data_IF_584732105125
#
_entry.id   IF_584732105125
#
_cell.length_a   1.000
_cell.length_b   1.000
_cell.length_c   1.000
_cell.angle_alpha   90.00
_cell.angle_beta   90.00
_cell.angle_gamma   90.00
#
_symmetry.space_group_name_H-M   'P 1'
#
loop_
_entity.id
_entity.type
_entity.pdbx_description
1 polymer ?
#
# COMPACT_ATOMS: atom_id res chain seq x y z
N UNK A 1 -10.36 -0.41 -20.78
CA UNK A 1 -11.90 0.36 -21.07
C UNK A 1 -12.19 1.15 -21.72
N UNK A 2 -11.78 2.57 -21.98
CA UNK A 2 -11.40 3.48 -22.59
C UNK A 2 -11.13 3.12 -24.33
N UNK A 3 -10.48 2.68 -24.61
CA UNK A 3 -10.13 1.77 -25.93
C UNK A 3 -11.31 0.92 -26.87
N UNK A 4 -11.36 0.43 -25.78
CA UNK A 4 -12.83 -0.79 -26.56
C UNK A 4 -14.28 -0.14 -26.32
N UNK A 5 -14.26 1.02 -25.13
CA UNK A 5 -15.55 1.94 -25.44
C UNK A 5 -16.03 2.69 -27.02
N UNK A 6 -14.83 2.96 -27.49
CA UNK A 6 -14.46 3.98 -28.53
C UNK A 6 -14.51 2.86 -30.13
N UNK A 7 -14.09 1.74 -29.76
CA UNK A 7 -14.05 0.61 -30.77
C UNK A 7 -15.84 0.39 -31.15
N UNK A 8 -16.09 0.21 -29.56
CA UNK A 8 -17.74 -0.01 -29.72
C UNK A 8 -18.85 0.85 -29.84
N UNK A 9 -18.65 2.06 -29.51
CA UNK A 9 -19.06 3.57 -30.32
C UNK A 9 -18.97 3.72 -31.53
N UNK A 10 -18.15 3.38 -32.55
CA UNK A 10 -17.81 3.31 -33.82
C UNK A 10 -18.69 1.74 -34.45
N UNK A 11 -18.46 0.94 -34.26
CA UNK A 11 -19.69 -0.21 -34.53
C UNK A 11 -21.22 -0.37 -34.43
N UNK A 12 -21.14 0.41 -33.26
CA UNK A 12 -22.66 0.69 -32.90
C UNK A 12 -23.09 2.07 -33.28
N UNK A 13 -22.27 2.60 -34.03
CA UNK A 13 -23.03 4.19 -34.60
C UNK A 13 -23.02 4.78 -33.27
N UNK A 14 -22.28 4.71 -32.15
CA UNK A 14 -23.17 5.41 -30.73
C UNK A 14 -21.55 6.73 -30.72
N UNK A 15 -20.55 6.42 -31.48
CA UNK A 15 -19.26 7.45 -31.63
C UNK A 15 -19.58 9.13 -30.57
N UNK A 16 -21.15 9.51 -30.65
CA UNK A 16 -21.33 10.80 -30.06
C UNK A 16 -21.62 10.52 -28.48
N UNK A 17 -22.26 9.45 -28.66
CA UNK A 17 -22.66 9.26 -26.70
C UNK A 17 -21.47 9.12 -26.13
N UNK A 18 -20.18 8.39 -26.65
CA UNK A 18 -19.14 7.96 -26.27
C UNK A 18 -18.24 9.70 -26.01
N UNK A 19 -18.45 10.28 -26.73
CA UNK A 19 -17.53 11.69 -26.73
C UNK A 19 -18.52 12.67 -25.43
N UNK A 20 -19.86 12.59 -25.51
CA UNK A 20 -20.56 13.10 -24.60
C UNK A 20 -20.35 12.95 -22.87
N UNK A 21 -19.95 11.57 -23.04
CA UNK A 21 -19.95 10.97 -21.66
C UNK A 21 -18.25 11.19 -21.36
N UNK A 22 -17.38 11.43 -22.24
CA UNK A 22 -15.80 11.57 -21.96
C UNK A 22 -15.71 12.53 -21.21
N UNK A 23 -16.57 13.89 -22.06
CA UNK A 23 -16.62 15.30 -21.85
C UNK A 23 -17.42 15.29 -20.26
N UNK A 24 -18.14 14.76 -19.85
CA UNK A 24 -19.02 14.68 -18.92
C UNK A 24 -18.43 14.15 -17.89
N UNK A 25 -17.84 13.17 -18.12
CA UNK A 25 -16.59 12.59 -17.33
C UNK A 25 -15.36 13.25 -16.72
N UNK A 26 -15.01 14.21 -17.92
CA UNK A 26 -14.29 15.44 -17.00
C UNK A 26 -14.50 16.60 -16.58
N UNK A 27 -15.83 16.73 -16.44
CA UNK A 27 -16.24 17.73 -15.66
C UNK A 27 -16.17 16.82 -14.28
N UNK A 28 -17.05 15.66 -14.10
CA UNK A 28 -17.34 15.33 -12.68
C UNK A 28 -15.84 14.67 -11.91
N UNK A 29 -14.69 14.97 -12.97
CA UNK A 29 -13.27 14.44 -12.45
C UNK A 29 -12.69 15.55 -11.80
N UNK A 30 -12.94 16.83 -12.94
CA UNK A 30 -12.23 18.31 -12.01
C UNK A 30 -13.04 18.52 -11.18
N UNK A 31 -14.51 18.46 -10.53
CA UNK A 31 -15.03 18.88 -9.50
C UNK A 31 -14.86 17.57 -8.18
N UNK A 32 -14.70 16.78 -8.49
CA UNK A 32 -13.94 15.57 -7.24
C UNK A 32 -12.46 15.67 -6.94
N UNK A 33 -11.80 16.23 -7.83
CA UNK A 33 -10.27 17.09 -7.69
C UNK A 33 -10.20 18.06 -6.83
N UNK A 34 -11.11 18.66 -6.81
CA UNK A 34 -10.87 20.52 -6.25
C UNK A 34 -11.74 19.88 -4.77
N UNK A 35 -12.81 18.84 -4.51
CA UNK A 35 -13.57 18.94 -3.42
C UNK A 35 -12.74 17.96 -2.86
N UNK A 36 -11.39 16.96 -3.14
CA UNK A 36 -10.65 16.29 -2.71
C UNK A 36 -9.45 17.39 -1.80
N UNK A 37 -9.05 18.07 -2.60
CA UNK A 37 -8.08 19.06 -2.32
C UNK A 37 -8.24 19.84 -0.51
N UNK A 38 -9.38 19.99 -0.44
CA UNK A 38 -9.78 20.21 1.06
C UNK A 38 -9.90 18.86 2.22
N UNK A 39 -10.26 17.96 1.60
CA UNK A 39 -10.48 16.81 2.38
C UNK A 39 -9.06 16.42 2.99
N UNK A 40 -8.06 16.09 1.88
CA UNK A 40 -6.67 15.71 1.80
C UNK A 40 -6.30 16.81 2.55
N UNK A 41 -6.19 18.10 2.61
CA UNK A 41 -5.55 19.14 3.06
C UNK A 41 -5.63 18.69 4.61
N UNK A 42 -7.23 18.15 4.98
CA UNK A 42 -7.54 18.16 6.59
C UNK A 42 -6.72 17.30 7.23
N UNK A 43 -7.23 15.90 6.36
CA UNK A 43 -6.65 14.61 6.46
C UNK A 43 -5.14 14.61 7.16
N UNK A 44 -4.13 15.26 6.02
CA UNK A 44 -2.87 15.08 6.13
C UNK A 44 -2.01 16.32 7.23
N UNK A 45 -2.96 17.26 7.58
CA UNK A 45 -2.46 18.01 8.33
C UNK A 45 -2.78 16.88 9.99
N UNK A 46 -4.12 16.56 9.76
CA UNK A 46 -4.36 15.69 11.31
C UNK A 46 -3.43 14.34 11.30
N UNK A 47 -3.19 14.15 10.23
CA UNK A 47 -1.76 12.98 10.21
C UNK A 47 -0.39 13.64 10.58
N UNK A 48 -0.32 14.49 10.13
CA UNK A 48 1.05 15.18 10.78
C UNK A 48 1.01 15.56 12.04
N UNK A 49 -0.12 15.91 12.53
CA UNK A 49 0.54 16.03 14.31
C UNK A 49 0.40 14.45 15.09
N UNK A 50 -0.40 13.60 14.40
CA UNK A 50 -0.23 12.32 15.00
C UNK A 50 1.38 11.77 14.83
N UNK A 51 1.77 11.70 13.51
CA UNK A 51 3.39 11.59 13.60
C UNK A 51 4.16 12.33 14.29
N UNK A 52 3.69 14.10 14.52
CA UNK A 52 4.63 14.49 15.89
C UNK A 52 4.12 14.30 16.93
N UNK A 53 3.21 13.36 17.22
CA UNK A 53 2.80 13.10 18.44
C UNK A 53 3.65 11.79 18.81
N UNK A 54 3.96 11.51 18.21
CA UNK A 54 5.44 10.01 18.52
C UNK A 54 3.88 8.83 18.05
N UNK A 55 2.63 8.65 18.08
CA UNK A 55 1.85 7.83 17.42
C UNK A 55 2.33 6.67 16.71
N UNK A 56 3.30 6.87 15.66
CA UNK A 56 4.22 6.16 14.70
C UNK A 56 5.08 5.29 15.48
N UNK A 57 5.81 5.95 16.29
CA UNK A 57 6.76 5.22 17.03
C UNK A 57 6.03 4.27 18.17
N UNK A 58 5.01 4.38 18.66
CA UNK A 58 4.25 3.73 19.55
C UNK A 58 3.96 2.23 18.97
N UNK A 59 3.16 2.45 17.62
CA UNK A 59 2.66 1.13 16.68
C UNK A 59 3.83 0.30 16.61
N UNK A 60 5.10 1.17 16.17
CA UNK A 60 6.56 0.03 15.45
C UNK A 60 6.93 -0.29 16.84
N UNK A 61 6.79 0.18 17.90
CA UNK A 61 7.05 -0.78 18.98
C UNK A 61 6.61 -1.97 19.34
N UNK A 62 5.29 -1.84 18.77
CA UNK A 62 4.53 -3.28 19.16
C UNK A 62 4.55 -4.01 17.63
N UNK A 63 4.86 -3.80 16.65
CA UNK A 63 5.42 -4.13 15.23
C UNK A 63 6.75 -4.96 15.12
N UNK A 64 7.47 -4.18 15.93
CA UNK A 64 8.97 -4.89 15.74
C UNK A 64 9.13 -6.51 15.97
N UNK A 65 8.62 -7.15 17.19
CA UNK A 65 8.47 -8.30 17.52
C UNK A 65 7.84 -9.36 16.09
N UNK A 66 6.95 -9.10 15.66
CA UNK A 66 6.12 -9.48 14.37
C UNK A 66 6.90 -9.52 13.38
N UNK A 67 7.79 -8.23 13.13
CA UNK A 67 8.36 -8.06 11.89
C UNK A 67 9.44 -8.92 11.82
N UNK A 68 10.54 -9.11 12.89
CA UNK A 68 11.79 -9.75 13.31
C UNK A 68 11.32 -10.99 13.25
N UNK A 69 9.99 -11.54 13.42
CA UNK A 69 9.63 -12.72 12.94
C UNK A 69 9.13 -13.50 11.49
N UNK A 70 8.40 -12.46 10.62
CA UNK A 70 8.83 -12.10 9.71
C UNK A 70 9.72 -12.52 8.75
N UNK A 71 10.84 -11.49 8.88
CA UNK A 71 11.98 -11.12 8.02
C UNK A 71 13.14 -12.15 8.56
N UNK A 72 13.04 -13.39 8.78
CA UNK A 72 14.28 -13.80 10.05
C UNK A 72 15.68 -13.77 9.21
N UNK A 73 15.68 -13.85 7.41
CA UNK A 73 17.12 -13.78 6.88
C UNK A 73 17.36 -12.34 7.14
N UNK A 74 16.98 -11.33 8.09
CA UNK A 74 17.37 -9.90 8.09
C UNK A 74 17.97 -9.19 9.72
N UNK A 75 19.06 -9.43 10.06
CA UNK A 75 19.91 -9.08 11.26
C UNK A 75 18.97 -8.23 12.30
N UNK A 76 18.15 -8.66 13.40
CA UNK A 76 17.13 -7.79 14.05
C UNK A 76 17.63 -6.51 14.63
N UNK A 77 18.88 -6.40 14.43
CA UNK A 77 19.71 -5.07 14.91
C UNK A 77 19.93 -4.22 13.54
N UNK A 78 19.77 -5.16 12.79
CA UNK A 78 20.47 -4.10 11.06
C UNK A 78 18.82 -3.23 11.08
N UNK A 79 19.39 -1.73 10.41
CA UNK A 79 18.41 -0.52 9.78
C UNK A 79 17.09 -0.81 9.71
N UNK A 80 17.27 -1.97 8.21
CA UNK A 80 16.06 -2.46 7.53
C UNK A 80 15.24 -2.40 8.72
N UNK A 81 15.56 -3.48 9.80
CA UNK A 81 14.26 -3.38 10.78
C UNK A 81 13.42 -2.38 11.19
N UNK A 82 14.56 -1.58 11.03
CA UNK A 82 14.01 0.34 11.70
C UNK A 82 12.76 0.99 10.19
N UNK A 83 13.37 0.50 9.29
CA UNK A 83 12.80 1.41 8.37
C UNK A 83 11.42 0.41 7.77
N UNK A 84 11.76 -0.91 7.79
CA UNK A 84 10.20 -1.90 7.69
C UNK A 84 8.82 -1.50 8.38
N UNK A 85 9.48 -1.39 9.85
CA UNK A 85 8.58 -1.31 10.92
C UNK A 85 8.10 0.05 10.73
N UNK A 86 8.87 1.26 10.66
CA UNK A 86 7.97 2.75 10.08
C UNK A 86 7.20 2.79 9.17
N UNK A 87 7.53 2.25 7.96
CA UNK A 87 7.20 2.17 6.90
C UNK A 87 5.37 1.18 7.25
N UNK A 88 5.53 -0.08 7.64
CA UNK A 88 4.09 -0.59 7.80
C UNK A 88 3.65 0.57 9.21
N UNK A 89 4.05 0.74 10.08
CA UNK A 89 2.79 1.90 11.30
C UNK A 89 2.11 2.73 10.22
N UNK A 90 3.26 3.83 9.03
CA UNK A 90 2.78 4.68 8.55
C UNK A 90 1.63 4.24 7.56
N UNK A 91 1.88 3.36 6.96
CA UNK A 91 0.66 2.19 6.04
C UNK A 91 -0.51 2.21 7.03
N UNK A 92 -0.42 1.33 8.31
CA UNK A 92 -1.65 1.40 9.19
C UNK A 92 -2.50 2.71 9.56
N UNK A 93 -1.56 3.75 9.46
CA UNK A 93 -1.91 5.01 9.97
C UNK A 93 -2.92 5.69 8.87
N UNK A 94 -2.34 4.83 7.61
CA UNK A 94 -3.32 5.31 6.08
C UNK A 94 -2.22 7.08 5.62
N UNK A 95 -1.26 6.89 6.13
CA UNK A 95 0.00 7.82 5.56
C UNK A 95 0.57 7.53 4.49
N UNK A 96 -0.02 7.12 3.32
CA UNK A 96 0.94 7.27 2.58
C UNK A 96 2.06 7.94 1.69
N UNK A 97 1.85 9.48 1.70
CA UNK A 97 2.69 10.03 1.48
C UNK A 97 3.96 9.67 2.13
N UNK A 98 3.97 9.73 3.94
CA UNK A 98 5.16 9.20 4.60
C UNK A 98 5.59 8.04 4.56
N UNK A 99 4.69 6.90 4.29
CA UNK A 99 5.28 5.23 3.88
C UNK A 99 6.58 5.25 2.75
N UNK A 100 5.80 6.21 1.69
CA UNK A 100 6.25 5.61 0.39
C UNK A 100 8.66 6.17 0.50
N UNK A 101 8.49 6.82 0.75
CA UNK A 101 10.10 6.90 1.13
C UNK A 101 11.18 6.41 2.22
N UNK A 102 9.90 5.78 3.28
CA UNK A 102 10.38 4.79 4.14
C UNK A 102 10.16 3.61 3.60
N UNK A 103 9.13 3.03 2.77
CA UNK A 103 9.77 2.15 1.98
C UNK A 103 10.51 1.85 0.97
N UNK A 104 10.75 3.04 0.29
CA UNK A 104 11.86 3.14 -0.99
C UNK A 104 13.24 2.75 0.32
N UNK A 105 13.61 3.12 1.58
CA UNK A 105 14.86 3.14 2.12
C UNK A 105 14.78 2.10 2.91
N UNK A 106 13.78 1.05 3.64
CA UNK A 106 13.40 -0.24 3.56
C UNK A 106 14.08 -1.06 2.66
N UNK A 107 13.72 -0.62 1.37
CA UNK A 107 14.20 -1.53 0.12
C UNK A 107 15.66 -1.28 -0.53
N UNK A 108 16.14 -0.16 -0.26
CA UNK A 108 17.71 -0.23 -0.59
C UNK A 108 18.15 -0.60 0.84
N UNK A 109 18.25 -0.67 2.04
CA UNK A 109 18.72 -1.22 3.28
C UNK A 109 18.45 -2.95 3.15
N UNK A 110 17.35 -3.50 2.78
CA UNK A 110 17.43 -4.93 2.20
C UNK A 110 18.25 -5.25 0.83
N UNK A 111 18.52 -4.58 -0.03
CA UNK A 111 19.40 -4.37 -1.07
C UNK A 111 21.00 -4.89 -0.73
N UNK A 112 21.56 -3.65 0.23
CA UNK A 112 22.64 -3.87 0.90
C UNK A 112 23.07 -5.45 1.24
N UNK A 113 22.13 -6.06 2.54
CA UNK A 113 22.08 -7.28 2.21
C UNK A 113 22.01 -8.33 1.00
N UNK A 114 21.73 -7.99 0.00
CA UNK A 114 21.13 -8.57 -0.83
C UNK A 114 21.95 -9.36 -1.89
N UNK A 115 22.25 -10.67 -1.98
CA UNK A 115 23.55 -11.24 -2.23
C UNK A 115 23.95 -11.15 -3.79
N UNK A 116 22.84 -10.90 -4.47
CA UNK A 116 22.90 -10.75 -5.76
C UNK A 116 21.70 -9.69 -6.04
N UNK A 117 22.63 -9.02 -6.83
CA UNK A 117 21.72 -7.07 -7.06
C UNK A 117 20.78 -7.28 -7.95
N UNK A 118 20.52 -7.96 -8.77
CA UNK A 118 20.11 -8.46 -10.01
C UNK A 118 18.50 -9.14 -9.37
N UNK A 119 18.70 -9.77 -8.52
CA UNK A 119 17.51 -10.98 -8.32
C UNK A 119 16.58 -10.25 -6.77
N UNK A 120 15.60 -10.19 -6.22
CA UNK A 120 15.21 -10.27 -4.92
C UNK A 120 15.02 -10.70 -4.10
N UNK A 121 15.84 -10.78 -3.09
CA UNK A 121 15.74 -11.95 -1.74
C UNK A 121 14.12 -11.97 -1.16
N UNK A 122 13.80 -13.15 -0.80
CA UNK A 122 12.65 -13.55 0.12
C UNK A 122 12.20 -12.38 0.89
N UNK A 123 13.04 -11.63 1.52
CA UNK A 123 12.84 -10.38 2.71
C UNK A 123 12.24 -9.21 1.82
N UNK A 124 12.40 -9.02 0.65
CA UNK A 124 12.44 -7.77 -0.49
C UNK A 124 10.96 -8.52 -0.87
N UNK A 125 10.80 -9.66 -1.87
CA UNK A 125 9.70 -9.72 -1.79
C UNK A 125 8.57 -10.08 -0.51
N UNK A 126 8.88 -10.49 0.41
CA UNK A 126 7.97 -10.48 1.79
C UNK A 126 7.33 -9.04 1.96
N UNK A 127 8.26 -8.03 2.14
CA UNK A 127 8.39 -6.49 2.08
C UNK A 127 7.26 -5.83 1.35
N UNK A 128 7.17 -5.97 0.20
CA UNK A 128 6.53 -6.33 -1.11
C UNK A 128 5.04 -6.52 -0.98
N UNK A 129 4.73 -7.54 -0.90
CA UNK A 129 3.89 -8.37 -0.32
C UNK A 129 2.93 -7.43 0.86
N UNK A 130 3.65 -6.76 1.46
CA UNK A 130 3.26 -6.42 2.90
C UNK A 130 2.57 -5.39 2.54
N UNK A 131 3.50 -4.73 1.92
CA UNK A 131 3.05 -3.14 1.39
C UNK A 131 1.86 -3.59 0.35
N UNK A 132 2.30 -4.07 -0.30
CA UNK A 132 0.44 -4.25 -1.37
C UNK A 132 -0.68 -4.58 -0.84
N UNK A 133 -0.48 -5.62 0.14
CA UNK A 133 -1.76 -6.04 0.72
C UNK A 133 -2.10 -5.24 2.24
N UNK A 134 -1.59 -4.16 2.93
CA UNK A 134 -1.46 -3.49 3.99
C UNK A 134 -2.43 -3.45 4.89
N UNK A 135 -2.06 -4.32 5.86
CA UNK A 135 -3.41 -3.77 7.30
C UNK A 135 -3.72 -2.05 7.27
N UNK A 136 -4.83 -1.84 7.00
CA UNK A 136 -5.58 -0.40 7.94
C UNK A 136 -6.26 -0.10 8.79
N UNK A 137 -5.28 0.36 9.40
CA UNK A 137 -6.25 0.45 10.85
C UNK A 137 -6.91 1.84 10.81
N UNK A 138 -6.85 3.09 9.53
CA UNK A 138 -7.49 4.44 9.58
C UNK A 138 -7.67 3.83 8.05
N UNK A 139 -8.73 4.57 7.97
CA UNK A 139 -9.32 4.28 6.31
C UNK A 139 -8.74 5.48 5.84
N UNK A 140 -8.31 5.23 4.56
CA UNK A 140 -7.08 6.32 3.53
C UNK A 140 -8.37 7.61 3.34
N UNK A 141 -7.58 8.75 3.23
CA UNK A 141 -7.89 9.78 3.21
C UNK A 141 -8.80 10.01 1.77
N UNK A 142 -8.31 9.03 0.85
CA UNK A 142 -8.83 9.37 -0.19
C UNK A 142 -10.22 8.18 -0.25
N UNK A 143 -10.55 7.90 0.17
CA UNK A 143 -11.99 6.46 0.85
C UNK A 143 -12.58 7.38 1.47
N UNK A 144 -11.85 8.66 2.45
CA UNK A 144 -12.86 9.35 3.29
C UNK A 144 -13.26 10.62 2.29
N UNK A 145 -12.27 11.31 1.66
CA UNK A 145 -12.85 12.24 0.89
C UNK A 145 -13.89 11.86 -0.24
N UNK A 146 -13.85 9.93 -0.93
CA UNK A 146 -14.93 10.40 -1.39
C UNK A 146 -16.52 9.54 -1.02
N UNK A 147 -16.51 9.04 0.01
CA UNK A 147 -17.42 8.30 0.83
C UNK A 147 -18.01 9.68 1.94
N UNK A 148 -16.90 10.44 2.49
CA UNK A 148 -17.97 11.41 3.45
C UNK A 148 -17.93 10.75 4.41
N UNK A 149 -19.35 11.00 5.17
CA UNK A 149 -19.75 10.05 5.90
C UNK A 149 -19.53 8.85 6.69
N UNK A 150 -20.43 8.57 5.05
CA UNK A 150 -20.62 7.00 5.00
C UNK A 150 -19.29 5.94 5.24
N UNK A 151 -18.23 6.82 5.12
CA UNK A 151 -16.74 5.95 5.20
C UNK A 151 -16.42 5.44 6.69
N UNK A 152 -17.64 5.75 7.80
CA UNK A 152 -17.30 5.36 9.19
C UNK A 152 -17.83 3.93 9.07
N UNK A 153 -19.05 3.51 7.97
CA UNK A 153 -19.50 2.96 7.68
C UNK A 153 -19.28 1.06 7.21
N UNK A 154 -18.15 1.77 6.87
CA UNK A 154 -16.88 0.11 6.18
C UNK A 154 -16.08 0.48 7.20
N UNK A 155 -15.53 1.09 8.26
CA UNK A 155 -14.35 0.93 9.06
C UNK A 155 -13.99 -0.73 9.16
N UNK A 156 -15.10 -1.29 10.17
CA UNK A 156 -14.57 -2.63 10.57
C UNK A 156 -14.23 -3.85 9.27
N UNK A 157 -15.20 -3.33 7.92
CA UNK A 157 -14.77 -3.81 7.04
C UNK A 157 -13.70 -4.09 6.24
N UNK A 158 -13.20 -2.76 6.44
CA UNK A 158 -11.73 -2.32 5.74
C UNK A 158 -10.87 -3.38 6.79
N UNK A 159 -10.57 -2.94 7.96
CA UNK A 159 -9.77 -3.85 8.69
C UNK A 159 -9.86 -5.27 8.72
N UNK A 160 -11.09 -5.98 8.60
CA UNK A 160 -11.13 -7.38 8.26
C UNK A 160 -10.67 -7.83 7.25
N UNK A 161 -10.85 -7.14 6.41
CA UNK A 161 -10.74 -7.09 4.50
C UNK A 161 -9.26 -6.98 4.28
N UNK A 162 -8.66 -6.08 4.66
CA UNK A 162 -6.97 -5.71 5.02
C UNK A 162 -6.25 -6.77 5.59
N UNK A 163 -6.91 -7.35 6.52
CA UNK A 163 -6.03 -7.88 7.70
C UNK A 163 -6.32 -9.58 7.12
N UNK A 164 -7.21 -10.03 6.14
CA UNK A 164 -7.24 -11.09 5.87
C UNK A 164 -6.43 -11.44 4.42
N UNK A 165 -6.38 -10.28 3.93
CA UNK A 165 -5.24 -9.88 2.79
C UNK A 165 -4.08 -10.14 3.27
N UNK A 166 -3.44 -9.03 3.61
CA UNK A 166 -1.98 -9.25 4.91
C UNK A 166 -1.65 -10.64 5.16
N UNK A 167 -2.71 -11.54 6.07
CA UNK A 167 -2.38 -12.68 6.08
C UNK A 167 -2.06 -13.76 5.00
N UNK A 168 -3.29 -13.84 3.89
CA UNK A 168 -3.31 -14.67 2.90
C UNK A 168 -1.67 -14.67 1.93
N UNK A 169 -1.25 -12.91 1.86
CA UNK A 169 -0.34 -12.42 1.24
C UNK A 169 1.28 -12.97 1.62
N UNK A 170 1.15 -13.58 3.12
CA UNK A 170 2.33 -13.50 4.20
C UNK A 170 2.10 -15.21 4.12
N UNK A 171 1.49 -16.00 4.25
CA UNK A 171 1.43 -17.18 3.42
C UNK A 171 1.44 -17.74 2.70
N UNK A 172 1.03 -17.13 1.61
CA UNK A 172 1.10 -17.69 0.22
C UNK A 172 3.13 -17.41 -0.13
N UNK A 173 3.38 -16.14 0.28
CA UNK A 173 4.80 -15.88 -0.22
C UNK A 173 5.69 -16.78 0.83
N UNK A 174 5.54 -17.48 2.34
CA UNK A 174 5.88 -18.50 2.79
C UNK A 174 5.67 -19.52 2.49
N UNK A 175 4.22 -19.76 1.78
CA UNK A 175 4.69 -21.17 1.05
C UNK A 175 5.35 -21.03 -0.14
N UNK A 176 5.09 -19.89 -1.38
CA UNK A 176 6.20 -20.05 -2.44
C UNK A 176 7.91 -20.27 -2.22
N UNK A 177 8.06 -19.21 -0.91
CA UNK A 177 9.63 -19.33 -0.74
C UNK A 177 10.41 -20.96 -0.45
N UNK A 178 9.01 -21.65 -0.16
CA UNK A 178 9.71 -23.45 -0.17
C UNK A 178 9.79 -24.03 -1.22
N UNK A 179 9.02 -23.18 -2.58
CA UNK A 179 9.30 -24.43 -3.91
C UNK A 179 10.51 -24.27 -4.37
N UNK A 180 11.17 -24.82 -4.95
CA UNK A 180 12.09 -25.19 -5.83
C UNK A 180 12.27 -23.86 -6.77
N UNK A 181 11.21 -24.01 -7.26
CA UNK A 181 11.42 -22.98 -8.59
C UNK A 181 11.08 -21.55 -7.77
N UNK A 182 10.77 -21.24 -6.96
CA UNK A 182 11.13 -20.12 -6.67
C UNK A 182 11.95 -19.73 -5.77
N UNK A 183 12.43 -20.80 -5.08
CA UNK A 183 13.81 -20.16 -4.10
C UNK A 183 15.32 -19.89 -4.57
N UNK A 184 15.80 -18.39 -3.90
CA UNK A 184 17.03 -17.79 -4.47
C UNK A 184 18.14 -18.82 -4.03
N UNK A 185 18.02 -19.64 -3.59
CA UNK A 185 19.43 -20.82 -3.45
C UNK A 185 19.36 -22.01 -4.66
N UNK A 186 18.53 -22.14 -5.29
CA UNK A 186 18.27 -22.43 -6.31
C UNK A 186 19.17 -22.36 -7.80
N UNK A 187 19.80 -21.30 -7.72
CA UNK A 187 20.98 -20.56 -8.89
C UNK A 187 22.00 -20.18 -8.33
N UNK A 188 22.51 -21.43 -7.14
CA UNK A 188 24.04 -21.36 -7.29
C UNK A 188 24.51 -22.15 -8.09
#
# INVERSE_FOLDING_TARGET
MMAISVVAGIFTGRIDAVTEAAINMSKVAVEISIGLIGIMALWLGIMKIAEASGLIRIIARGLKPITIRLFPDVPADHPAIGSIVLNMSANMLGLGNAATPLGLKAMEELQELNPKKDTATNAMVMFLAINTSSVQLIIPATVVALMGAAASQIFITTILATLASTITAIVMVKLLEKMKRFSVESAS
#
